data_IF_045901927157
#
_entry.id   IF_045901927157
#
_cell.length_a   1.000
_cell.length_b   1.000
_cell.length_c   1.000
_cell.angle_alpha   90.00
_cell.angle_beta   90.00
_cell.angle_gamma   90.00
#
_symmetry.space_group_name_H-M   'P 1'
#
loop_
_entity.id
_entity.type
_entity.pdbx_description
1 polymer ?
#
# COMPACT_ATOMS: atom_id res chain seq x y z
N UNK A 1 16.20 34.90 -11.14
CA UNK A 1 16.95 35.90 -11.36
C UNK A 1 16.95 35.46 -12.77
N UNK A 2 15.77 36.43 -12.98
CA UNK A 2 15.75 36.38 -15.27
C UNK A 2 14.72 37.46 -15.12
N UNK A 3 15.44 38.67 -15.18
CA UNK A 3 15.05 39.70 -15.76
C UNK A 3 14.50 39.72 -17.32
N UNK A 4 13.15 39.97 -17.48
CA UNK A 4 12.41 40.37 -18.44
C UNK A 4 11.69 41.41 -18.81
N UNK A 5 11.78 42.47 -19.21
CA UNK A 5 12.08 42.85 -20.38
C UNK A 5 11.91 43.46 -20.90
N UNK A 6 11.79 45.00 -20.98
CA UNK A 6 11.27 45.95 -21.96
C UNK A 6 9.46 45.78 -23.20
N UNK A 7 9.09 45.69 -22.98
CA UNK A 7 8.03 46.82 -24.24
C UNK A 7 7.50 48.23 -23.58
N UNK A 8 8.43 48.60 -23.95
CA UNK A 8 8.00 50.51 -24.13
C UNK A 8 7.63 50.60 -25.33
N UNK A 9 6.46 50.73 -25.93
CA UNK A 9 5.62 51.36 -27.53
C UNK A 9 6.09 52.84 -27.39
N UNK A 10 7.11 53.11 -28.31
CA UNK A 10 7.51 54.27 -28.10
C UNK A 10 6.31 54.94 -29.45
N UNK A 11 5.46 55.45 -28.62
CA UNK A 11 4.24 56.45 -29.22
C UNK A 11 5.37 57.70 -29.58
N UNK A 12 5.52 57.56 -30.83
CA UNK A 12 5.89 59.06 -31.53
C UNK A 12 5.10 60.03 -31.88
N UNK A 13 4.66 60.79 -30.79
CA UNK A 13 3.78 61.96 -30.88
C UNK A 13 4.49 62.92 -31.73
N UNK A 14 4.40 62.53 -33.20
CA UNK A 14 4.76 64.02 -34.07
C UNK A 14 3.83 64.80 -33.75
N UNK A 15 4.48 66.44 -32.70
CA UNK A 15 4.04 67.48 -32.61
C UNK A 15 4.11 68.25 -34.29
N UNK A 16 2.65 68.68 -34.29
CA UNK A 16 2.63 69.81 -35.29
C UNK A 16 2.96 70.75 -35.06
N UNK A 17 4.02 71.49 -35.42
CA UNK A 17 4.44 72.76 -34.78
C UNK A 17 3.30 73.45 -35.16
N UNK A 18 2.25 74.06 -34.15
CA UNK A 18 1.32 75.02 -34.48
C UNK A 18 2.07 76.50 -34.37
N UNK A 19 1.87 76.61 -35.24
CA UNK A 19 2.41 78.52 -34.98
C UNK A 19 3.36 78.82 -34.11
N UNK A 20 4.46 79.68 -34.22
CA UNK A 20 5.51 79.51 -33.32
C UNK A 20 5.48 81.34 -32.93
N UNK A 21 5.26 81.30 -31.59
CA UNK A 21 5.34 82.74 -30.80
C UNK A 21 5.69 83.63 -31.57
N UNK A 22 6.77 83.17 -32.27
CA UNK A 22 8.11 84.68 -32.53
C UNK A 22 7.76 85.49 -33.41
N UNK A 23 6.86 84.77 -34.64
CA UNK A 23 5.98 85.32 -35.85
C UNK A 23 5.33 86.90 -35.10
N UNK A 24 4.56 86.62 -34.07
CA UNK A 24 3.96 87.61 -33.77
C UNK A 24 4.33 89.07 -33.20
N UNK A 25 5.61 88.80 -32.41
CA UNK A 25 5.97 90.41 -31.82
C UNK A 25 6.52 91.34 -32.96
N UNK A 26 7.32 90.10 -33.93
CA UNK A 26 7.58 91.37 -35.23
C UNK A 26 5.84 92.21 -35.86
N UNK A 27 5.49 91.34 -35.92
CA UNK A 27 4.11 92.22 -37.07
C UNK A 27 3.68 93.01 -35.99
N UNK A 28 3.29 92.71 -34.72
CA UNK A 28 2.77 93.88 -33.92
C UNK A 28 3.57 95.11 -34.25
N UNK A 29 4.76 95.09 -34.13
CA UNK A 29 5.68 96.02 -34.47
C UNK A 29 5.98 96.76 -35.57
N UNK A 30 5.26 96.28 -36.64
CA UNK A 30 6.02 96.61 -37.79
C UNK A 30 4.29 97.45 -38.78
N UNK A 31 3.14 96.53 -38.39
CA UNK A 31 1.74 96.85 -38.87
C UNK A 31 1.16 98.41 -38.19
N UNK A 32 1.35 99.04 -39.13
CA UNK A 32 1.20 100.21 -38.88
C UNK A 32 -0.79 100.87 -39.19
N UNK A 33 -1.35 99.77 -39.69
CA UNK A 33 -2.72 99.70 -39.90
C UNK A 33 -3.98 98.99 -38.84
N UNK A 34 -4.40 99.87 -37.99
CA UNK A 34 -5.05 99.66 -36.73
C UNK A 34 -6.06 98.57 -36.95
N UNK A 35 -6.39 98.15 -37.88
CA UNK A 35 -7.47 97.17 -37.90
C UNK A 35 -6.69 96.02 -38.30
N UNK A 36 -5.59 95.76 -38.81
CA UNK A 36 -5.59 94.43 -38.87
C UNK A 36 -4.44 94.18 -37.36
N UNK A 37 -3.76 95.18 -37.04
CA UNK A 37 -3.13 95.01 -35.56
C UNK A 37 -4.53 94.41 -34.74
N UNK A 38 -5.49 95.11 -34.78
CA UNK A 38 -6.54 94.38 -33.89
C UNK A 38 -7.10 92.74 -34.05
N UNK A 39 -7.10 92.79 -35.75
CA UNK A 39 -7.47 91.31 -35.52
C UNK A 39 -6.39 90.27 -34.87
N UNK A 40 -5.21 90.70 -35.43
CA UNK A 40 -4.16 89.99 -34.43
C UNK A 40 -3.92 89.72 -32.99
N UNK A 41 -4.36 91.08 -32.68
CA UNK A 41 -4.13 90.83 -30.90
C UNK A 41 -5.87 90.07 -30.88
N UNK A 42 -6.80 90.01 -31.28
CA UNK A 42 -7.53 89.49 -30.97
C UNK A 42 -7.52 87.87 -31.75
N UNK A 43 -6.86 87.40 -32.28
CA UNK A 43 -6.61 85.98 -32.65
C UNK A 43 -5.28 85.56 -31.91
N UNK A 44 -4.75 86.35 -31.59
CA UNK A 44 -3.70 85.73 -30.12
C UNK A 44 -4.22 85.43 -29.07
N UNK A 45 -5.05 86.24 -28.30
CA UNK A 45 -5.67 86.49 -27.38
C UNK A 45 -6.21 84.92 -27.68
N UNK A 46 -7.23 84.58 -28.81
CA UNK A 46 -8.01 83.25 -29.02
C UNK A 46 -6.99 82.01 -28.69
N UNK A 47 -5.95 82.15 -29.48
CA UNK A 47 -4.78 81.55 -29.68
C UNK A 47 -4.24 80.94 -28.37
N UNK A 48 -4.15 81.99 -27.22
CA UNK A 48 -3.78 81.65 -25.67
C UNK A 48 -4.55 81.32 -25.28
N UNK A 49 -5.77 81.55 -25.13
CA UNK A 49 -6.71 80.84 -24.54
C UNK A 49 -7.65 79.65 -24.88
N UNK A 50 -7.60 79.23 -26.06
CA UNK A 50 -7.32 77.61 -26.36
C UNK A 50 -6.28 77.49 -26.00
N UNK A 51 -4.80 77.42 -26.27
CA UNK A 51 -3.32 76.85 -25.75
C UNK A 51 -4.09 76.87 -23.62
N UNK A 52 -4.42 77.35 -23.39
CA UNK A 52 -4.21 77.54 -22.05
C UNK A 52 -5.99 76.40 -21.79
N UNK A 53 -6.85 76.61 -22.25
CA UNK A 53 -8.10 75.12 -22.49
C UNK A 53 -7.34 74.09 -22.40
N UNK A 54 -6.39 73.59 -23.52
CA UNK A 54 -5.66 72.17 -23.77
C UNK A 54 -4.74 71.95 -22.83
N UNK A 55 -3.88 72.96 -22.29
CA UNK A 55 -2.98 72.71 -21.16
C UNK A 55 -3.89 72.34 -19.83
N UNK A 56 -4.86 73.23 -19.32
CA UNK A 56 -5.70 72.49 -18.35
C UNK A 56 -6.53 71.09 -18.04
N UNK A 57 -6.44 70.76 -19.83
CA UNK A 57 -7.39 69.14 -19.80
C UNK A 57 -5.94 68.47 -19.74
N UNK A 58 -4.87 68.90 -20.14
CA UNK A 58 -3.63 68.24 -20.04
C UNK A 58 -3.13 67.63 -18.85
N UNK A 59 -3.27 68.76 -17.84
CA UNK A 59 -3.09 68.53 -16.66
C UNK A 59 -4.45 67.72 -15.85
N UNK A 60 -5.87 67.78 -16.40
CA UNK A 60 -6.50 66.90 -15.65
C UNK A 60 -6.09 65.50 -16.04
N UNK A 61 -5.57 65.59 -17.36
CA UNK A 61 -5.34 64.27 -17.65
C UNK A 61 -4.22 63.58 -17.03
N UNK A 62 -3.08 64.13 -16.77
CA UNK A 62 -1.77 63.91 -15.84
C UNK A 62 -2.31 63.27 -14.57
N UNK A 63 -3.23 64.20 -13.99
CA UNK A 63 -3.60 63.68 -12.33
C UNK A 63 -4.84 61.77 -12.16
N UNK A 64 -5.37 61.89 -13.58
CA UNK A 64 -6.11 61.08 -13.37
C UNK A 64 -5.00 59.88 -13.73
N UNK A 65 -3.84 59.83 -14.65
CA UNK A 65 -3.11 58.99 -15.14
C UNK A 65 -1.83 58.75 -13.91
N UNK A 66 -1.92 59.56 -12.68
CA UNK A 66 -0.95 59.71 -11.43
C UNK A 66 -1.66 58.39 -10.57
N UNK A 67 -3.08 58.95 -10.27
CA UNK A 67 -4.17 58.05 -9.39
C UNK A 67 -3.85 56.76 -10.15
N UNK A 68 -4.18 56.37 -11.55
CA UNK A 68 -4.06 54.99 -12.07
C UNK A 68 -3.03 54.13 -11.87
N UNK A 69 -1.91 55.08 -11.92
CA UNK A 69 -0.36 54.30 -11.53
C UNK A 69 -0.17 54.02 -9.94
N UNK A 70 -0.93 55.01 -9.49
CA UNK A 70 -0.85 54.84 -7.91
C UNK A 70 -1.67 53.08 -7.64
N UNK A 71 -2.86 53.78 -8.03
CA UNK A 71 -3.70 52.25 -7.82
C UNK A 71 -3.30 51.05 -8.37
N UNK A 72 -2.40 51.39 -9.39
CA UNK A 72 -1.62 49.73 -10.37
C UNK A 72 -0.45 49.51 -9.41
N UNK A 73 0.15 50.38 -8.72
CA UNK A 73 1.63 50.04 -7.79
C UNK A 73 0.55 49.43 -6.41
N UNK A 74 -0.78 49.99 -5.97
CA UNK A 74 -1.08 48.94 -4.94
C UNK A 74 -1.71 47.72 -5.52
N UNK A 75 -1.80 47.76 -6.33
CA UNK A 75 -2.33 45.54 -6.94
C UNK A 75 -1.19 45.29 -6.81
N UNK A 76 -0.19 45.94 -7.38
CA UNK A 76 1.09 44.89 -7.83
C UNK A 76 1.54 44.39 -6.60
N UNK A 77 1.35 45.61 -5.25
CA UNK A 77 2.22 44.69 -3.97
C UNK A 77 0.74 43.79 -3.34
N UNK A 78 -0.03 44.11 -3.75
CA UNK A 78 -1.04 42.90 -3.17
C UNK A 78 -1.17 41.32 -3.81
N UNK A 79 -0.71 41.58 -5.23
CA UNK A 79 -0.65 40.40 -5.57
C UNK A 79 0.93 40.01 -5.63
N UNK A 80 1.85 40.95 -5.41
CA UNK A 80 3.58 39.98 -4.54
C UNK A 80 3.43 39.59 -3.44
N UNK A 81 2.22 40.13 -2.54
CA UNK A 81 2.47 39.42 -1.08
C UNK A 81 1.38 37.84 -1.01
N UNK A 82 0.06 38.01 -2.46
CA UNK A 82 -0.02 37.01 -2.57
C UNK A 82 0.38 35.55 -3.13
N UNK A 83 1.48 35.48 -4.01
CA UNK A 83 2.58 35.35 -4.36
C UNK A 83 3.53 34.94 -3.63
N UNK A 84 3.31 35.31 -2.78
CA UNK A 84 4.69 35.16 -2.15
C UNK A 84 4.02 34.23 -1.00
N UNK A 85 2.32 34.52 -0.58
CA UNK A 85 2.05 33.19 0.15
C UNK A 85 1.63 31.80 -0.53
N UNK A 86 1.01 32.00 -1.65
CA UNK A 86 1.11 30.73 -2.45
C UNK A 86 1.96 30.11 -2.23
N UNK A 87 3.83 31.02 -2.50
CA UNK A 87 4.92 29.87 -2.50
C UNK A 87 5.45 29.32 -1.30
N UNK A 88 4.67 30.19 0.01
CA UNK A 88 4.73 29.08 1.44
C UNK A 88 3.65 28.10 1.18
N UNK A 89 2.84 28.07 1.17
CA UNK A 89 1.56 27.10 1.03
C UNK A 89 2.16 26.18 0.04
N UNK A 90 2.49 26.29 -1.13
CA UNK A 90 3.40 25.32 -1.36
C UNK A 90 4.54 24.41 -1.37
N UNK A 91 5.25 25.13 -0.44
CA UNK A 91 6.39 24.63 0.01
C UNK A 91 5.84 23.74 1.12
N UNK A 92 5.07 24.80 2.07
CA UNK A 92 4.52 23.32 3.13
C UNK A 92 3.53 22.19 2.63
N UNK A 93 2.87 22.38 1.69
CA UNK A 93 3.02 20.74 1.03
C UNK A 93 3.79 20.06 0.65
N UNK A 94 4.38 20.45 0.11
CA UNK A 94 5.65 19.53 -0.37
C UNK A 94 6.48 19.15 0.84
N UNK A 95 6.58 19.99 2.03
CA UNK A 95 7.26 19.21 2.80
C UNK A 95 5.91 18.49 3.91
N UNK A 96 4.71 18.64 3.65
CA UNK A 96 4.07 17.14 4.32
C UNK A 96 4.20 16.38 3.48
N UNK A 97 4.22 16.45 1.89
CA UNK A 97 4.37 15.27 1.04
C UNK A 97 5.59 14.59 1.32
N UNK A 98 6.62 14.85 1.48
CA UNK A 98 8.01 14.16 1.81
C UNK A 98 7.84 13.48 3.14
N UNK A 99 6.94 13.94 4.21
CA UNK A 99 6.82 13.47 5.28
C UNK A 99 6.34 12.08 5.30
N UNK A 100 5.20 12.23 4.66
CA UNK A 100 3.94 11.16 4.17
C UNK A 100 4.78 10.10 3.44
N UNK A 101 5.43 10.13 2.61
CA UNK A 101 6.77 9.33 1.63
C UNK A 101 7.44 8.50 2.74
N UNK A 102 8.28 9.13 3.88
CA UNK A 102 8.81 8.88 4.75
C UNK A 102 7.79 7.84 5.50
N UNK A 103 6.91 8.33 6.07
CA UNK A 103 5.98 6.98 6.76
C UNK A 103 5.34 6.20 5.83
N UNK A 104 4.98 5.84 4.86
CA UNK A 104 5.22 4.91 4.14
C UNK A 104 5.85 3.88 4.00
N UNK A 105 7.20 4.61 3.73
CA UNK A 105 8.29 3.61 4.05
C UNK A 105 8.48 3.16 4.60
N UNK A 106 8.41 3.24 6.14
CA UNK A 106 8.69 3.17 7.24
C UNK A 106 7.51 1.82 7.35
N UNK A 107 6.16 1.93 6.87
CA UNK A 107 5.39 0.95 7.24
C UNK A 107 5.58 -0.35 6.26
N UNK A 108 5.98 -0.13 4.90
CA UNK A 108 6.61 -0.81 3.76
C UNK A 108 7.54 -2.02 4.52
N UNK A 109 8.63 -1.19 5.01
CA UNK A 109 9.85 -1.79 5.62
C UNK A 109 9.08 -2.61 7.09
N UNK A 110 8.21 -2.19 8.09
CA UNK A 110 7.75 -3.04 9.02
C UNK A 110 7.01 -4.11 8.68
N UNK A 111 5.93 -4.04 6.70
CA UNK A 111 5.45 -5.01 6.88
C UNK A 111 6.39 -5.88 6.39
N UNK A 112 7.31 -5.72 5.62
CA UNK A 112 8.40 -7.20 5.01
C UNK A 112 9.49 -7.58 6.40
N UNK A 113 9.52 -6.80 7.17
CA UNK A 113 9.98 -7.64 8.30
C UNK A 113 8.93 -8.48 9.44
N UNK A 114 7.79 -7.60 8.97
CA UNK A 114 6.85 -8.73 10.08
C UNK A 114 6.74 -10.34 9.03
N UNK A 115 6.42 -10.03 7.75
CA UNK A 115 5.94 -11.27 6.70
C UNK A 115 7.32 -11.85 7.18
N UNK A 116 8.84 -11.54 6.94
CA UNK A 116 9.75 -12.40 7.54
C UNK A 116 9.62 -13.28 8.97
N UNK A 117 9.73 -12.55 10.02
CA UNK A 117 9.51 -12.94 11.09
C UNK A 117 8.08 -14.00 11.09
N UNK A 118 7.02 -13.87 10.10
CA UNK A 118 6.21 -15.17 10.67
C UNK A 118 6.11 -16.01 9.98
N UNK A 119 7.15 -16.21 8.43
CA UNK A 119 7.55 -16.91 7.41
C UNK A 119 8.87 -17.97 8.18
N UNK A 120 9.65 -17.34 9.31
CA UNK A 120 10.58 -17.66 10.15
C UNK A 120 9.85 -19.03 11.23
N UNK A 121 8.89 -18.16 11.82
CA UNK A 121 8.11 -18.44 13.02
C UNK A 121 8.09 -19.97 12.47
N UNK A 122 6.86 -19.98 11.59
CA UNK A 122 6.24 -21.46 10.61
C UNK A 122 7.13 -22.34 10.27
N UNK A 123 8.30 -21.37 9.56
CA UNK A 123 9.49 -23.30 9.86
C UNK A 123 9.74 -23.72 10.75
N UNK A 124 10.03 -22.62 11.75
CA UNK A 124 10.71 -23.03 13.01
C UNK A 124 9.80 -24.12 13.59
N UNK A 125 8.19 -23.80 13.59
CA UNK A 125 6.85 -23.92 14.14
C UNK A 125 7.25 -25.65 13.30
N UNK A 126 7.25 -25.77 11.94
CA UNK A 126 7.33 -26.77 11.17
C UNK A 126 8.38 -28.05 11.32
N UNK A 127 9.35 -27.26 11.29
CA UNK A 127 10.66 -28.17 11.90
C UNK A 127 10.89 -28.76 13.32
N UNK A 128 9.80 -28.46 14.12
CA UNK A 128 9.95 -28.90 15.56
C UNK A 128 8.81 -30.03 15.36
N UNK A 129 7.76 -29.87 14.81
CA UNK A 129 6.65 -31.08 14.53
C UNK A 129 7.32 -31.97 13.33
N UNK A 130 7.83 -31.92 12.71
CA UNK A 130 8.91 -32.83 12.04
C UNK A 130 10.01 -33.34 12.96
N UNK A 131 10.62 -32.91 13.48
CA UNK A 131 11.36 -33.58 14.62
C UNK A 131 10.70 -34.40 15.75
N UNK A 132 9.57 -34.44 16.03
CA UNK A 132 8.51 -35.11 16.79
C UNK A 132 7.94 -36.31 16.18
N UNK A 133 7.68 -35.53 15.02
CA UNK A 133 6.78 -37.12 14.43
C UNK A 133 8.04 -38.18 13.57
N UNK A 134 9.29 -37.45 13.28
CA UNK A 134 10.38 -38.76 13.29
C UNK A 134 10.18 -39.55 14.30
N UNK A 135 10.94 -38.68 15.76
CA UNK A 135 11.12 -39.48 16.65
C UNK A 135 10.02 -40.99 17.25
N UNK A 136 8.73 -40.43 17.07
CA UNK A 136 7.78 -41.04 16.95
C UNK A 136 7.93 -42.35 16.00
N UNK A 137 7.96 -42.19 14.75
CA UNK A 137 8.14 -42.99 13.80
C UNK A 137 9.03 -44.34 14.36
N UNK A 138 10.29 -43.27 14.80
CA UNK A 138 11.69 -44.11 15.22
C UNK A 138 11.27 -45.05 16.53
N UNK A 139 9.96 -44.83 17.19
CA UNK A 139 9.78 -45.48 18.09
C UNK A 139 9.01 -46.52 17.94
N UNK A 140 8.09 -46.31 17.07
CA UNK A 140 6.88 -47.18 16.39
C UNK A 140 8.28 -48.53 15.69
N UNK A 141 8.86 -47.95 14.97
CA UNK A 141 9.75 -48.78 14.14
C UNK A 141 10.61 -50.29 15.04
N UNK A 142 11.04 -49.27 16.14
CA UNK A 142 11.86 -50.25 17.11
C UNK A 142 10.93 -51.25 17.90
N UNK A 143 9.39 -50.48 18.45
CA UNK A 143 8.47 -51.01 19.06
C UNK A 143 7.67 -52.77 17.78
N UNK A 144 7.87 -52.68 16.63
CA UNK A 144 7.65 -53.09 15.70
C UNK A 144 8.73 -54.53 15.30
N UNK A 145 10.05 -53.92 15.32
CA UNK A 145 10.92 -54.74 15.27
C UNK A 145 10.94 -55.78 16.59
N UNK A 146 10.60 -55.65 17.91
CA UNK A 146 10.78 -56.02 19.24
C UNK A 146 9.76 -56.84 19.03
N UNK A 147 8.77 -56.76 18.79
CA UNK A 147 7.68 -57.54 18.56
C UNK A 147 7.78 -58.45 17.31
N UNK A 148 8.43 -58.34 16.51
CA UNK A 148 8.84 -59.29 15.41
C UNK A 148 9.70 -60.54 15.49
N UNK A 149 10.49 -60.01 16.51
CA UNK A 149 11.72 -60.69 17.77
C UNK A 149 11.05 -61.87 18.51
N UNK A 150 9.93 -61.25 19.23
CA UNK A 150 9.09 -62.23 20.02
C UNK A 150 8.20 -62.53 19.28
N UNK A 151 7.75 -62.73 18.35
CA UNK A 151 6.80 -63.32 17.50
C UNK A 151 7.37 -65.04 16.79
N UNK A 152 9.06 -64.45 16.44
CA UNK A 152 9.88 -65.11 16.22
C UNK A 152 9.86 -66.21 17.29
N UNK A 153 10.63 -65.55 18.50
CA UNK A 153 10.81 -66.62 19.79
C UNK A 153 9.57 -67.53 20.28
N UNK A 154 8.70 -66.96 19.92
CA UNK A 154 7.45 -67.42 20.59
C UNK A 154 6.34 -69.18 19.35
N UNK A 155 7.35 -68.96 17.71
CA UNK A 155 7.34 -69.60 16.64
C UNK A 155 7.87 -70.36 17.09
N UNK A 156 9.15 -70.73 17.67
CA UNK A 156 10.30 -71.72 17.63
C UNK A 156 9.52 -72.24 18.47
N UNK A 157 9.61 -71.41 20.02
CA UNK A 157 8.84 -72.29 21.20
C UNK A 157 7.24 -73.15 20.94
N UNK A 158 6.41 -72.69 20.28
CA UNK A 158 5.17 -73.71 19.77
C UNK A 158 5.72 -74.20 18.54
N UNK A 159 6.75 -74.08 17.86
CA UNK A 159 7.37 -75.63 16.98
C UNK A 159 7.86 -76.72 17.97
N UNK A 160 8.90 -76.40 19.16
CA UNK A 160 9.04 -77.28 19.99
C UNK A 160 8.20 -77.99 21.21
N UNK A 161 7.12 -77.35 20.92
CA UNK A 161 6.11 -77.62 22.20
C UNK A 161 5.15 -78.92 20.75
N UNK A 162 5.04 -78.38 20.03
CA UNK A 162 4.38 -79.57 18.81
C UNK A 162 5.11 -80.71 19.15
N UNK A 163 6.38 -80.72 18.45
CA UNK A 163 7.25 -81.88 18.76
C UNK A 163 7.12 -82.90 19.88
N UNK A 164 7.31 -82.13 20.83
CA UNK A 164 7.30 -82.86 22.58
C UNK A 164 5.85 -83.22 22.51
N UNK A 165 4.90 -82.78 21.86
CA UNK A 165 3.32 -83.65 22.23
C UNK A 165 3.04 -84.09 21.18
N UNK A 166 3.85 -84.43 20.42
CA UNK A 166 3.73 -85.40 19.09
C UNK A 166 4.73 -86.89 19.67
N UNK A 167 6.14 -86.55 20.09
CA UNK A 167 6.44 -87.25 21.28
C UNK A 167 5.99 -87.86 22.61
N UNK A 168 4.85 -87.11 23.23
CA UNK A 168 4.20 -87.97 24.20
C UNK A 168 3.32 -88.37 23.55
N UNK A 169 2.59 -87.85 22.38
CA UNK A 169 1.05 -88.99 22.32
C UNK A 169 1.79 -89.96 21.65
N UNK A 170 3.20 -90.26 20.81
CA UNK A 170 3.92 -91.50 21.07
C UNK A 170 3.97 -92.74 21.70
N UNK A 171 4.25 -91.81 22.94
CA UNK A 171 4.88 -92.22 24.30
C UNK A 171 3.63 -93.07 24.58
N UNK A 172 2.48 -92.18 24.58
CA UNK A 172 0.66 -92.10 25.26
C UNK A 172 0.30 -93.51 24.54
N UNK A 173 0.26 -93.67 23.01
CA UNK A 173 -0.37 -94.92 22.15
C UNK A 173 0.66 -96.06 23.00
N UNK A 174 1.90 -95.93 23.61
CA UNK A 174 2.52 -97.29 23.56
C UNK A 174 2.18 -97.38 24.89
N UNK A 175 1.64 -96.59 26.09
CA UNK A 175 1.56 -96.76 27.40
C UNK A 175 -0.14 -96.45 27.34
N UNK A 176 -1.32 -97.11 27.40
CA UNK A 176 -2.00 -97.30 28.07
C UNK A 176 -2.12 -97.54 29.41
N UNK A 177 -2.14 -96.34 30.58
CA UNK A 177 -2.71 -96.90 32.04
C UNK A 177 -2.08 -95.24 32.61
N UNK A 178 -2.75 -94.71 32.83
CA UNK A 178 -3.19 -93.83 34.43
C UNK A 178 -3.52 -92.62 33.73
N UNK A 179 -4.67 -92.45 35.21
CA UNK A 179 -6.01 -91.67 34.89
C UNK A 179 -6.03 -90.67 35.65
N UNK A 180 -5.03 -90.01 36.70
CA UNK A 180 -5.26 -89.13 37.49
C UNK A 180 -4.65 -87.85 37.67
N UNK A 181 -3.52 -87.70 36.77
CA UNK A 181 -2.46 -86.24 36.68
C UNK A 181 -3.21 -85.27 35.42
N UNK A 182 -4.59 -86.24 34.91
CA UNK A 182 -5.40 -85.19 33.71
C UNK A 182 -5.97 -84.15 34.24
N UNK A 183 -6.46 -84.46 35.20
CA UNK A 183 -7.53 -83.37 35.71
C UNK A 183 -7.00 -81.62 36.10
N UNK A 184 -5.60 -81.69 36.83
CA UNK A 184 -5.36 -80.30 37.29
C UNK A 184 -4.91 -79.64 35.89
N UNK A 185 -4.10 -80.64 35.20
CA UNK A 185 -3.69 -79.66 34.19
C UNK A 185 -4.63 -79.01 33.10
N UNK A 186 -6.01 -79.61 33.03
CA UNK A 186 -6.74 -79.00 31.82
C UNK A 186 -7.07 -78.11 33.24
N UNK A 187 -7.46 -78.33 34.07
CA UNK A 187 -7.82 -77.07 34.76
C UNK A 187 -7.13 -75.63 34.91
N UNK A 188 -5.93 -76.01 34.98
CA UNK A 188 -4.84 -74.50 34.99
C UNK A 188 -4.89 -74.09 33.07
N UNK A 189 -5.01 -75.27 32.22
CA UNK A 189 -4.87 -74.51 31.03
C UNK A 189 -6.28 -73.58 30.59
N UNK A 190 -7.13 -74.38 31.19
CA UNK A 190 -8.36 -73.33 30.98
C UNK A 190 -8.20 -71.83 31.66
N UNK A 191 -7.86 -71.97 32.68
CA UNK A 191 -7.63 -70.61 33.47
C UNK A 191 -6.76 -69.26 32.90
N UNK A 192 -5.40 -70.35 32.21
CA UNK A 192 -5.11 -69.55 31.56
C UNK A 192 -5.02 -68.85 30.24
N UNK A 193 -5.53 -69.75 29.52
CA UNK A 193 -6.72 -69.57 28.14
C UNK A 193 -7.88 -67.77 28.49
N UNK A 194 -8.08 -68.11 29.53
CA UNK A 194 -9.22 -67.23 30.13
C UNK A 194 -8.52 -65.74 30.47
N UNK A 195 -7.55 -65.57 30.85
CA UNK A 195 -6.97 -64.83 31.19
C UNK A 195 -5.80 -64.13 29.70
N UNK A 196 -5.30 -64.76 29.62
CA UNK A 196 -4.99 -64.17 28.03
C UNK A 196 -6.30 -63.54 27.04
N UNK A 197 -7.49 -64.07 27.17
CA UNK A 197 -8.07 -63.47 26.34
C UNK A 197 -9.33 -62.46 27.15
N UNK A 198 -8.85 -62.38 28.50
CA UNK A 198 -9.56 -61.33 28.73
C UNK A 198 -8.59 -60.08 28.77
N UNK A 199 -6.81 -60.24 28.60
CA UNK A 199 -6.20 -59.09 28.14
C UNK A 199 -6.57 -59.06 26.96
N UNK A 200 -6.60 -59.94 26.18
CA UNK A 200 -6.60 -59.63 24.46
C UNK A 200 -7.78 -58.26 24.62
N UNK A 201 -9.07 -58.82 24.90
CA UNK A 201 -10.04 -58.04 24.90
C UNK A 201 -9.93 -56.40 25.31
N UNK A 202 -9.30 -56.35 26.54
CA UNK A 202 -8.72 -55.31 26.80
C UNK A 202 -8.05 -54.40 26.08
N UNK A 203 -7.00 -54.57 25.46
CA UNK A 203 -6.00 -54.08 24.51
C UNK A 203 -6.64 -54.31 23.40
N UNK A 204 -7.85 -54.72 23.03
CA UNK A 204 -8.64 -54.54 21.80
C UNK A 204 -9.54 -53.20 21.44
N UNK A 205 -10.12 -53.43 22.93
CA UNK A 205 -11.08 -52.03 23.50
C UNK A 205 -10.03 -50.35 23.57
N UNK A 206 -8.84 -50.91 24.20
CA UNK A 206 -8.11 -49.38 24.08
C UNK A 206 -7.68 -49.19 23.00
N UNK A 207 -7.13 -50.05 22.23
CA UNK A 207 -6.73 -49.77 20.22
C UNK A 207 -8.12 -49.24 19.68
N UNK A 208 -9.83 -49.64 20.03
CA UNK A 208 -10.59 -49.36 19.29
C UNK A 208 -10.63 -47.76 20.04
N UNK A 209 -10.55 -47.33 21.45
CA UNK A 209 -10.77 -46.19 21.86
C UNK A 209 -10.03 -45.14 21.33
N UNK A 210 -8.56 -45.57 20.90
CA UNK A 210 -7.66 -44.75 20.58
C UNK A 210 -7.93 -44.49 18.74
N UNK A 211 -8.25 -45.41 18.03
CA UNK A 211 -8.88 -45.37 16.84
C UNK A 211 -9.95 -44.03 16.78
N UNK A 212 -10.75 -44.21 17.59
CA UNK A 212 -11.97 -43.38 17.50
C UNK A 212 -11.09 -41.82 18.10
N UNK A 213 -10.61 -41.45 18.34
CA UNK A 213 -10.38 -40.22 19.12
C UNK A 213 -9.13 -39.44 17.94
N UNK A 214 -8.76 -40.50 17.39
CA UNK A 214 -7.94 -39.88 16.10
C UNK A 214 -8.51 -39.79 14.82
N UNK A 215 -9.70 -40.53 14.97
CA UNK A 215 -10.58 -40.18 13.58
C UNK A 215 -11.47 -38.74 13.74
N UNK A 216 -11.55 -38.62 15.13
CA UNK A 216 -12.59 -37.61 15.61
C UNK A 216 -11.44 -36.41 15.60
N UNK A 217 -10.35 -36.28 15.74
CA UNK A 217 -9.13 -35.16 15.65
C UNK A 217 -8.69 -35.06 13.88
N UNK A 218 -8.97 -36.17 12.90
CA UNK A 218 -8.81 -35.82 11.70
C UNK A 218 -9.72 -35.45 11.38
N UNK A 219 -11.02 -35.43 11.88
CA UNK A 219 -12.33 -34.71 11.60
C UNK A 219 -12.48 -33.48 11.26
N UNK A 220 -11.95 -33.03 12.88
CA UNK A 220 -11.88 -31.29 13.37
C UNK A 220 -10.44 -31.10 12.47
N UNK A 221 -9.54 -31.48 12.11
CA UNK A 221 -8.58 -30.94 11.18
C UNK A 221 -8.80 -30.51 10.11
N UNK A 222 -9.76 -31.47 9.19
CA UNK A 222 -10.11 -31.24 8.18
C UNK A 222 -11.06 -29.91 7.92
N UNK A 223 -12.27 -30.38 8.93
CA UNK A 223 -12.93 -28.83 9.11
C UNK A 223 -12.64 -27.45 9.00
N UNK A 224 -11.03 -27.69 9.80
CA UNK A 224 -10.30 -26.43 9.94
C UNK A 224 -9.46 -25.80 8.27
N UNK A 225 -8.90 -27.06 8.10
CA UNK A 225 -8.21 -26.91 6.98
C UNK A 225 -9.16 -26.70 5.56
N UNK A 226 -10.51 -26.58 5.77
CA UNK A 226 -11.69 -26.26 4.62
C UNK A 226 -12.07 -24.69 4.97
N UNK A 227 -11.84 -24.20 5.94
CA UNK A 227 -12.30 -23.20 6.60
C UNK A 227 -10.86 -22.00 6.57
N UNK A 228 -9.76 -22.75 6.67
CA UNK A 228 -8.41 -21.29 6.17
C UNK A 228 -8.96 -21.63 4.49
N UNK A 229 -8.98 -22.31 4.19
CA UNK A 229 -8.85 -22.69 2.67
C UNK A 229 -10.49 -21.61 2.03
N UNK A 230 -11.09 -21.34 2.75
CA UNK A 230 -12.39 -20.37 2.24
C UNK A 230 -11.85 -18.88 2.84
N UNK A 231 -11.30 -18.96 3.96
CA UNK A 231 -10.64 -17.65 4.32
C UNK A 231 -9.44 -17.14 3.12
N UNK A 232 -8.60 -17.78 3.02
CA UNK A 232 -7.06 -17.55 1.75
C UNK A 232 -7.93 -17.06 0.51
N UNK A 233 -9.10 -17.58 0.09
CA UNK A 233 -9.39 -17.62 -0.64
C UNK A 233 -10.30 -16.01 -1.39
N UNK A 234 -11.19 -15.75 0.10
CA UNK A 234 -11.73 -14.31 0.17
C UNK A 234 -11.00 -13.53 0.61
N UNK A 235 -9.55 -13.57 1.35
CA UNK A 235 -8.56 -12.73 0.91
C UNK A 235 -7.88 -12.48 0.10
N UNK A 236 -7.90 -13.54 -0.90
CA UNK A 236 -7.14 -13.33 -2.38
C UNK A 236 -8.14 -12.63 -3.34
N UNK A 237 -9.58 -12.81 -3.56
CA UNK A 237 -10.61 -11.73 -3.51
C UNK A 237 -10.17 -10.90 -3.51
N UNK A 238 -10.77 -9.97 -2.19
CA UNK A 238 -10.27 -8.78 -2.07
C UNK A 238 -9.03 -8.06 -2.20
N UNK A 239 -7.82 -8.63 -2.16
CA UNK A 239 -6.00 -7.97 -2.41
C UNK A 239 -6.36 -8.10 -4.17
N UNK A 240 -7.60 -8.88 -4.85
CA UNK A 240 -7.76 -8.18 -6.41
C UNK A 240 -8.23 -6.91 -6.55
N UNK A 241 -9.20 -7.07 -5.79
CA UNK A 241 -10.26 -5.45 -5.81
C UNK A 241 -9.40 -4.27 -5.80
N UNK A 242 -8.75 -4.67 -4.31
CA UNK A 242 -7.99 -2.97 -3.67
C UNK A 242 -6.93 -2.92 -4.86
N UNK A 243 -6.22 -3.89 -5.61
CA UNK A 243 -5.50 -3.66 -6.86
C UNK A 243 -6.38 -2.81 -7.71
N UNK A 244 -7.13 -3.59 -8.14
CA UNK A 244 -7.89 -2.68 -8.98
C UNK A 244 -8.18 -1.54 -9.10
N UNK A 245 -8.83 -1.20 -7.62
CA UNK A 245 -9.00 -0.15 -7.40
C UNK A 245 -8.07 0.92 -7.11
N UNK A 246 -7.01 0.90 -6.58
CA UNK A 246 -5.58 1.10 -6.58
C UNK A 246 -4.69 1.49 -7.81
N UNK A 247 -4.98 0.79 -8.93
CA UNK A 247 -4.75 0.84 -10.51
C UNK A 247 -6.09 1.98 -10.87
N UNK A 248 -6.99 1.98 -10.43
CA UNK A 248 -8.28 2.94 -11.09
C UNK A 248 -7.59 3.88 -10.57
N UNK A 249 -7.47 4.50 -8.84
CA UNK A 249 -7.25 5.53 -8.82
C UNK A 249 -5.74 6.41 -8.83
N UNK A 250 -5.19 5.79 -9.25
CA UNK A 250 -3.98 5.91 -9.89
C UNK A 250 -4.00 6.63 -11.76
N UNK A 251 -4.50 6.32 -12.37
CA UNK A 251 -5.02 6.07 -13.59
C UNK A 251 -5.56 8.12 -13.05
N UNK A 252 -6.53 8.08 -12.24
CA UNK A 252 -7.83 8.76 -12.47
C UNK A 252 -6.76 10.24 -12.24
N UNK A 253 -5.74 9.75 -10.83
CA UNK A 253 -4.98 11.15 -10.43
C UNK A 253 -4.04 11.15 -11.66
N UNK A 254 -3.78 10.49 -12.61
CA UNK A 254 -2.93 11.01 -13.79
C UNK A 254 -3.30 11.52 -14.32
N UNK A 255 -4.62 11.20 -14.95
CA UNK A 255 -5.69 12.52 -15.72
C UNK A 255 -5.70 13.76 -15.03
N UNK A 256 -5.96 14.20 -14.17
CA UNK A 256 -6.36 15.27 -13.12
C UNK A 256 -4.98 15.82 -13.29
N UNK A 257 -3.66 15.26 -13.37
CA UNK A 257 -2.61 16.06 -13.03
C UNK A 257 -2.15 16.74 -14.67
N UNK A 258 -2.58 15.78 -15.68
CA UNK A 258 -2.68 15.85 -16.83
C UNK A 258 -3.76 17.10 -17.60
N UNK A 259 -5.12 17.36 -17.23
CA UNK A 259 -5.43 18.21 -17.06
C UNK A 259 -5.22 19.32 -16.23
N UNK A 260 -4.49 19.23 -15.79
CA UNK A 260 -4.51 20.33 -14.59
C UNK A 260 -3.24 21.18 -15.21
N UNK A 261 -2.01 20.72 -15.85
CA UNK A 261 -0.97 20.77 -16.67
C UNK A 261 -1.43 21.59 -17.74
N UNK A 262 -2.33 20.84 -19.05
CA UNK A 262 -2.96 21.75 -20.03
C UNK A 262 -3.63 23.34 -19.46
N UNK A 263 -4.38 23.37 -18.62
CA UNK A 263 -4.64 24.65 -17.88
C UNK A 263 -3.84 25.14 -17.61
N UNK A 264 -2.52 24.94 -16.97
CA UNK A 264 -1.71 25.78 -16.40
C UNK A 264 -0.62 26.40 -17.87
N UNK A 265 -0.79 25.38 -19.00
CA UNK A 265 -0.28 25.93 -20.50
C UNK A 265 -1.41 26.90 -21.22
N UNK A 266 -2.35 26.66 -20.48
CA UNK A 266 -3.24 27.59 -21.62
C UNK A 266 -3.28 29.06 -21.13
N UNK A 267 -2.94 29.32 -19.81
CA UNK A 267 -3.22 30.45 -18.80
C UNK A 267 -1.83 31.25 -19.34
N UNK A 268 -0.93 30.79 -20.19
CA UNK A 268 0.51 31.33 -20.22
C UNK A 268 0.07 32.33 -21.70
N UNK A 269 -1.04 31.82 -22.15
CA UNK A 269 -0.61 32.66 -24.16
C UNK A 269 -1.56 33.89 -23.61
N UNK A 270 -1.94 34.79 -22.53
CA UNK A 270 -2.96 35.75 -22.88
C UNK A 270 -2.35 37.05 -22.26
#
# INVERSE_FOLDING_TARGET
MRTGGLFRRNTVITAKRDEDFGDYATVISSEEEPKKLKEYITSLYKAFKDKNKSLRSAYAKLDLLNNEITQEKTRFTDIEDENKSLREQMQAMADQLVAKEEEFNSWQEKLVEQTQREREAIVEEMDVERSVFKEQINQLEDALNLANVEISRLTIELADINDSQQKMRRISTNTTNTTDSRSSMEIMFSEKKKEDRNELTKQILEITQRRMSLQTELTTLEAENEDLKNQYSQITKENQMLRSENDGLKQHLGKQLFMKSLEDVNLTDD
#
